data_IF_523441435384
#
_entry.id   IF_523441435384
#
_cell.length_a   1.000
_cell.length_b   1.000
_cell.length_c   1.000
_cell.angle_alpha   90.00
_cell.angle_beta   90.00
_cell.angle_gamma   90.00
#
_symmetry.space_group_name_H-M   'P 1'
#
loop_
_entity.id
_entity.type
_entity.pdbx_description
1 polymer ?
#
# COMPACT_ATOMS: atom_id res chain seq x y z
N UNK A 1 25.61 -46.97 4.21
CA UNK A 1 25.43 -46.39 4.50
C UNK A 1 23.69 -46.37 4.53
N UNK A 2 22.89 -45.99 5.81
CA UNK A 2 21.45 -46.26 5.84
C UNK A 2 21.06 -44.76 6.75
N UNK A 3 20.55 -43.71 6.02
CA UNK A 3 20.93 -42.32 6.39
C UNK A 3 21.77 -41.39 5.57
N UNK A 4 21.27 -39.92 5.52
CA UNK A 4 22.07 -38.91 4.95
C UNK A 4 23.30 -38.62 5.70
N UNK A 5 24.84 -38.58 4.56
CA UNK A 5 25.62 -38.38 5.79
C UNK A 5 26.01 -36.83 6.52
N UNK A 6 25.46 -35.95 5.78
CA UNK A 6 25.10 -34.97 5.88
C UNK A 6 23.72 -34.09 6.51
N UNK A 7 23.43 -33.51 7.71
CA UNK A 7 22.51 -33.22 8.04
C UNK A 7 21.64 -31.94 7.85
N UNK A 8 22.99 -31.03 7.42
CA UNK A 8 22.36 -29.63 7.22
C UNK A 8 21.97 -28.66 8.44
N UNK A 9 22.04 -29.55 9.28
CA UNK A 9 21.05 -28.49 10.20
C UNK A 9 19.82 -28.93 10.46
N UNK A 10 19.12 -29.94 9.14
CA UNK A 10 17.34 -30.16 9.60
C UNK A 10 17.24 -32.11 9.69
N UNK A 11 16.04 -32.26 10.45
CA UNK A 11 15.87 -33.75 10.50
C UNK A 11 15.16 -34.13 9.18
N UNK A 12 15.89 -35.64 8.84
CA UNK A 12 15.68 -36.45 7.61
C UNK A 12 14.91 -37.81 7.90
N UNK A 13 13.85 -37.57 7.47
CA UNK A 13 13.20 -38.60 7.31
C UNK A 13 13.24 -39.50 6.29
N UNK A 14 13.16 -41.00 6.20
CA UNK A 14 13.40 -41.82 4.60
C UNK A 14 11.57 -42.30 4.58
N UNK A 15 11.42 -41.74 3.16
CA UNK A 15 9.96 -41.75 2.47
C UNK A 15 9.48 -42.97 1.47
N UNK A 16 10.51 -43.92 1.79
CA UNK A 16 10.66 -45.28 1.37
C UNK A 16 11.67 -45.50 -0.08
N UNK A 17 11.42 -46.30 -1.16
CA UNK A 17 11.90 -46.83 -2.65
C UNK A 17 11.33 -45.51 -2.97
N UNK A 18 11.44 -45.12 -3.98
CA UNK A 18 11.56 -44.60 -5.34
C UNK A 18 12.37 -44.39 -6.01
N UNK A 19 11.52 -44.42 -7.65
CA UNK A 19 12.42 -44.69 -9.04
C UNK A 19 13.31 -43.21 -9.37
N UNK A 20 14.23 -43.26 -9.93
CA UNK A 20 15.78 -42.01 -9.94
C UNK A 20 16.55 -42.87 -11.10
N UNK A 21 16.25 -42.20 -12.50
CA UNK A 21 16.87 -42.34 -13.35
C UNK A 21 17.24 -44.03 -13.42
N UNK A 22 16.54 -44.70 -13.74
CA UNK A 22 15.97 -46.11 -14.19
C UNK A 22 16.11 -46.97 -12.56
N UNK A 23 16.82 -46.42 -11.85
CA UNK A 23 16.57 -47.67 -10.73
C UNK A 23 15.74 -47.11 -9.37
N UNK A 24 15.32 -48.21 -8.75
CA UNK A 24 14.93 -48.24 -7.58
C UNK A 24 15.71 -48.06 -6.32
N UNK A 25 15.47 -46.68 -5.81
CA UNK A 25 16.60 -46.02 -4.44
C UNK A 25 15.74 -45.87 -3.09
N UNK A 26 16.38 -45.82 -2.33
CA UNK A 26 15.93 -45.37 -1.00
C UNK A 26 16.26 -43.78 -1.03
N UNK A 27 14.71 -42.85 -0.84
CA UNK A 27 14.72 -41.83 -0.58
C UNK A 27 14.72 -41.09 0.27
N UNK A 28 15.74 -40.09 1.13
CA UNK A 28 15.65 -40.09 2.43
C UNK A 28 15.02 -37.70 1.92
N UNK A 29 14.25 -37.13 2.82
CA UNK A 29 13.53 -35.76 2.41
C UNK A 29 13.97 -35.03 3.51
N UNK A 30 14.38 -33.99 3.52
CA UNK A 30 14.37 -33.12 4.59
C UNK A 30 13.12 -32.41 5.00
N UNK A 31 12.97 -32.27 6.60
CA UNK A 31 11.43 -31.40 6.83
C UNK A 31 11.30 -30.19 6.33
N UNK A 32 12.19 -29.69 6.18
CA UNK A 32 12.21 -27.86 5.91
C UNK A 32 13.79 -27.82 4.85
N UNK A 33 13.59 -27.14 3.89
CA UNK A 33 14.67 -26.69 3.20
C UNK A 33 15.59 -25.50 4.15
N UNK A 34 16.81 -25.80 4.04
CA UNK A 34 17.91 -25.14 5.14
C UNK A 34 18.65 -24.03 4.58
N UNK A 35 18.71 -23.17 4.99
CA UNK A 35 19.86 -22.05 4.14
C UNK A 35 21.59 -22.99 3.94
N UNK A 36 22.12 -23.73 4.84
CA UNK A 36 23.69 -24.12 4.59
C UNK A 36 22.93 -25.19 3.57
N UNK A 37 21.76 -26.07 3.15
CA UNK A 37 22.09 -26.63 2.27
C UNK A 37 21.44 -26.08 1.30
N UNK A 38 20.95 -25.17 0.98
CA UNK A 38 21.02 -24.28 -0.15
C UNK A 38 22.28 -23.53 -0.79
N UNK A 39 23.16 -23.31 -0.12
CA UNK A 39 24.36 -22.54 -0.18
C UNK A 39 25.42 -23.78 -0.15
N UNK A 40 25.69 -25.08 0.17
CA UNK A 40 26.08 -26.02 -0.27
C UNK A 40 25.90 -26.25 -1.90
N UNK A 41 24.66 -26.57 -1.99
CA UNK A 41 23.89 -27.03 -3.25
C UNK A 41 24.66 -26.52 -3.61
N UNK A 42 24.27 -25.02 -3.85
CA UNK A 42 24.29 -24.13 -5.03
C UNK A 42 26.24 -24.18 -5.70
N UNK A 43 27.07 -23.93 -4.79
CA UNK A 43 28.55 -23.56 -4.62
C UNK A 43 29.69 -25.01 -4.96
N UNK A 44 29.15 -26.35 -4.39
CA UNK A 44 29.24 -27.04 -4.68
C UNK A 44 28.40 -28.56 -5.22
N UNK A 45 27.74 -27.97 -6.02
CA UNK A 45 26.68 -29.10 -6.82
C UNK A 45 26.96 -30.37 -7.22
N UNK A 46 27.98 -30.15 -7.88
CA UNK A 46 29.22 -31.67 -8.36
C UNK A 46 29.60 -32.52 -7.44
N UNK A 47 29.17 -32.02 -6.48
CA UNK A 47 29.84 -33.11 -4.91
C UNK A 47 28.26 -33.38 -4.48
N UNK A 48 27.94 -32.69 -3.94
CA UNK A 48 26.74 -32.75 -3.53
C UNK A 48 26.09 -33.65 -4.31
N UNK A 49 25.87 -33.66 -5.31
CA UNK A 49 25.03 -34.92 -6.59
C UNK A 49 25.43 -36.16 -6.38
N UNK A 50 26.55 -36.54 -6.52
CA UNK A 50 27.69 -37.27 -6.13
C UNK A 50 27.40 -38.28 -5.33
N UNK A 51 27.49 -37.11 -3.97
CA UNK A 51 27.27 -37.90 -2.76
C UNK A 51 25.68 -38.02 -2.19
N UNK A 52 24.59 -37.92 -3.72
CA UNK A 52 23.15 -38.31 -3.78
C UNK A 52 21.98 -37.42 -3.32
N UNK A 53 22.70 -36.05 -3.13
CA UNK A 53 21.92 -35.22 -2.79
C UNK A 53 21.20 -34.58 -4.03
N UNK A 54 19.94 -33.95 -4.01
CA UNK A 54 19.25 -32.98 -4.83
C UNK A 54 18.22 -32.77 -4.11
N UNK A 55 17.55 -31.70 -5.20
CA UNK A 55 15.94 -31.27 -5.08
C UNK A 55 14.76 -32.35 -5.12
N UNK A 56 13.84 -32.44 -4.75
CA UNK A 56 12.28 -33.23 -5.57
C UNK A 56 10.97 -33.03 -4.82
N UNK A 57 10.26 -33.32 -5.49
CA UNK A 57 9.01 -33.27 -5.18
C UNK A 57 8.37 -33.81 -4.95
N UNK A 58 8.85 -35.45 -4.38
CA UNK A 58 8.37 -36.85 -3.98
C UNK A 58 8.40 -36.80 -2.77
N UNK A 59 7.17 -37.69 -2.32
CA UNK A 59 7.36 -38.39 -0.90
C UNK A 59 7.11 -36.77 0.37
N UNK A 60 6.52 -36.22 -0.13
CA UNK A 60 5.24 -35.36 0.75
C UNK A 60 4.38 -34.88 0.32
N UNK A 61 3.25 -34.22 1.20
CA UNK A 61 2.08 -33.97 1.07
C UNK A 61 1.59 -32.91 0.19
N UNK A 62 2.69 -31.69 0.28
CA UNK A 62 2.38 -30.46 -0.04
C UNK A 62 3.31 -30.05 -1.52
N UNK A 63 2.95 -29.46 -2.86
CA UNK A 63 3.68 -29.03 -3.55
C UNK A 63 4.76 -28.41 -3.50
N UNK A 64 6.05 -28.66 -2.58
CA UNK A 64 7.16 -27.75 -2.49
C UNK A 64 8.61 -28.84 -2.96
N UNK A 65 9.48 -28.07 -3.22
CA UNK A 65 10.96 -28.59 -3.39
C UNK A 65 11.14 -28.72 -1.91
N UNK A 66 11.93 -30.20 -1.79
CA UNK A 66 12.35 -30.33 -0.61
C UNK A 66 14.18 -30.39 -1.02
N UNK A 67 14.97 -30.47 0.10
CA UNK A 67 16.16 -31.21 -0.28
C UNK A 67 16.36 -32.48 -0.27
N UNK A 68 16.60 -33.66 -0.95
CA UNK A 68 16.58 -34.84 -0.82
C UNK A 68 18.09 -35.67 -0.47
N UNK A 69 18.22 -36.55 -0.04
CA UNK A 69 19.11 -37.75 -0.01
C UNK A 69 18.63 -38.90 -0.88
N UNK A 70 19.31 -39.42 -1.99
CA UNK A 70 19.13 -40.84 -2.87
C UNK A 70 20.10 -41.77 -2.42
N UNK A 71 20.03 -42.75 -1.90
CA UNK A 71 21.02 -43.43 -1.13
C UNK A 71 21.50 -44.58 -2.63
N UNK A 72 22.52 -43.94 -3.75
CA UNK A 72 23.09 -44.81 -4.63
C UNK A 72 23.95 -45.88 -4.79
N UNK A 73 24.44 -46.30 -3.32
CA UNK A 73 25.16 -47.03 -3.34
C UNK A 73 26.49 -47.13 -3.53
N UNK A 74 26.72 -45.59 -4.58
CA UNK A 74 28.19 -45.22 -4.59
C UNK A 74 29.35 -44.70 -3.88
N UNK A 75 30.10 -44.95 -3.20
CA UNK A 75 30.86 -45.01 -2.13
C UNK A 75 31.95 -43.50 -2.65
N UNK A 76 32.19 -43.08 -1.91
CA UNK A 76 32.22 -40.99 -1.67
C UNK A 76 33.02 -40.98 -0.51
N UNK A 77 33.58 -39.52 -0.46
CA UNK A 77 34.88 -39.29 0.60
C UNK A 77 33.47 -38.38 1.50
N UNK A 78 32.85 -39.23 2.46
CA UNK A 78 32.20 -38.42 3.38
C UNK A 78 32.56 -37.26 4.10
N UNK A 79 34.06 -37.01 4.56
CA UNK A 79 34.87 -36.55 5.13
C UNK A 79 35.05 -35.23 4.67
N UNK A 80 35.49 -35.62 3.55
CA UNK A 80 36.17 -34.60 2.17
C UNK A 80 34.61 -34.04 1.56
N UNK A 81 33.44 -34.51 1.66
CA UNK A 81 32.59 -33.53 1.91
C UNK A 81 31.64 -32.80 2.60
N UNK A 82 31.81 -33.14 3.76
CA UNK A 82 31.86 -32.64 4.95
C UNK A 82 32.62 -31.59 4.81
N UNK A 83 33.76 -31.63 5.02
CA UNK A 83 34.69 -30.45 5.19
C UNK A 83 34.40 -29.28 4.15
N UNK A 84 33.99 -29.85 2.78
CA UNK A 84 34.11 -29.13 1.25
C UNK A 84 32.73 -27.84 1.89
N UNK A 85 31.37 -28.84 2.22
CA UNK A 85 29.99 -28.57 2.66
C UNK A 85 30.34 -27.19 3.50
N UNK A 86 31.45 -27.53 4.94
CA UNK A 86 31.57 -26.71 5.91
C UNK A 86 32.17 -25.43 5.65
N UNK A 87 33.27 -25.48 4.59
CA UNK A 87 34.33 -24.12 3.92
C UNK A 87 32.90 -23.57 3.27
N UNK A 88 32.04 -24.07 2.18
CA UNK A 88 31.15 -23.08 1.22
C UNK A 88 30.25 -22.62 1.90
N UNK A 89 29.58 -23.01 2.67
CA UNK A 89 28.65 -22.62 3.76
C UNK A 89 29.32 -21.24 4.89
N UNK A 90 30.20 -22.10 5.14
CA UNK A 90 31.13 -20.86 6.04
C UNK A 90 31.26 -18.96 5.02
N UNK A 91 32.01 -19.44 3.93
CA UNK A 91 32.19 -18.39 3.18
C UNK A 91 30.29 -18.05 2.36
N UNK A 92 29.85 -19.14 2.12
CA UNK A 92 28.27 -17.82 2.27
C UNK A 92 27.67 -17.00 3.03
N UNK A 93 27.89 -17.94 4.41
CA UNK A 93 27.12 -17.17 5.58
C UNK A 93 28.43 -15.84 5.73
N UNK A 94 29.40 -15.86 5.64
CA UNK A 94 30.91 -14.48 5.12
C UNK A 94 29.68 -13.60 4.56
N UNK A 95 29.62 -14.06 3.03
CA UNK A 95 29.33 -12.64 2.12
C UNK A 95 28.18 -12.22 2.36
N UNK A 96 26.77 -13.15 2.82
CA UNK A 96 25.62 -12.01 3.40
C UNK A 96 25.76 -11.02 4.36
N UNK A 97 26.69 -11.64 5.81
CA UNK A 97 27.06 -10.57 6.51
C UNK A 97 27.94 -9.20 6.07
N UNK A 98 28.71 -9.33 5.23
CA UNK A 98 29.43 -8.19 4.65
C UNK A 98 28.27 -7.59 3.49
N UNK A 99 27.59 -8.73 2.51
CA UNK A 99 26.40 -7.74 2.04
C UNK A 99 25.28 -6.80 2.94
N UNK A 100 25.19 -7.39 3.77
CA UNK A 100 24.66 -6.75 4.73
C UNK A 100 24.64 -5.73 5.75
N UNK A 101 26.68 -5.80 6.26
CA UNK A 101 26.66 -4.81 6.71
C UNK A 101 27.04 -3.44 5.14
N UNK A 102 27.51 -3.63 4.28
CA UNK A 102 27.62 -3.05 3.38
C UNK A 102 25.88 -2.19 2.49
N UNK A 103 25.15 -3.04 2.61
CA UNK A 103 23.35 -2.31 2.35
C UNK A 103 23.06 -1.27 4.02
N UNK A 104 23.41 -1.77 4.68
CA UNK A 104 23.35 -1.17 6.03
C UNK A 104 23.91 0.32 6.33
N UNK A 105 25.32 0.31 5.60
CA UNK A 105 26.04 1.41 5.35
C UNK A 105 25.85 2.76 3.95
N UNK A 106 25.12 1.30 3.09
CA UNK A 106 24.43 2.36 1.94
C UNK A 106 23.28 3.24 2.10
N UNK A 107 22.50 2.29 3.47
CA UNK A 107 20.78 2.75 3.83
C UNK A 107 21.62 4.13 4.84
N UNK A 108 22.41 3.90 5.85
CA UNK A 108 23.13 5.14 6.39
C UNK A 108 23.19 6.52 6.03
N UNK A 109 24.28 6.29 4.74
CA UNK A 109 24.33 7.17 3.99
C UNK A 109 23.47 8.29 3.03
N UNK A 110 22.42 6.85 2.82
CA UNK A 110 21.22 7.59 2.04
C UNK A 110 20.54 8.52 3.07
N UNK A 111 19.90 7.73 4.01
CA UNK A 111 19.41 9.00 4.72
C UNK A 111 20.20 9.83 5.58
N UNK A 112 21.53 9.97 5.96
CA UNK A 112 22.47 10.91 6.25
C UNK A 112 22.00 12.41 5.09
N UNK A 113 21.97 11.86 3.52
CA UNK A 113 22.42 12.53 2.56
C UNK A 113 20.82 13.40 2.03
N UNK A 114 19.85 12.34 2.46
CA UNK A 114 18.41 13.17 2.40
C UNK A 114 18.13 14.07 3.37
N UNK A 115 18.58 13.83 4.68
CA UNK A 115 18.02 14.74 5.61
C UNK A 115 18.91 16.26 6.05
N UNK A 116 19.77 16.45 5.01
CA UNK A 116 20.37 17.86 4.43
C UNK A 116 19.22 18.73 3.93
N UNK A 117 18.52 18.55 2.86
CA UNK A 117 17.33 18.59 2.44
C UNK A 117 15.73 18.06 2.65
N UNK A 118 15.52 17.14 3.45
CA UNK A 118 14.36 16.77 4.32
C UNK A 118 13.14 17.83 5.21
N UNK A 119 14.30 18.61 5.94
CA UNK A 119 13.69 19.39 6.75
C UNK A 119 12.61 20.52 6.07
N UNK A 120 12.91 21.57 5.25
CA UNK A 120 11.71 22.13 4.78
C UNK A 120 10.50 21.08 4.17
N UNK A 121 11.02 20.39 3.60
CA UNK A 121 10.20 19.47 2.78
C UNK A 121 9.03 19.06 3.68
N UNK A 122 9.86 18.37 4.44
CA UNK A 122 8.48 17.74 5.65
C UNK A 122 7.95 18.39 6.50
N UNK A 123 8.22 19.68 6.97
CA UNK A 123 8.01 21.08 7.31
C UNK A 123 6.32 21.18 6.31
N UNK A 124 6.96 21.40 5.10
CA UNK A 124 5.39 21.77 4.15
C UNK A 124 4.51 20.58 3.86
N UNK A 125 4.94 19.35 3.91
CA UNK A 125 4.20 18.02 3.63
C UNK A 125 3.29 18.11 5.10
N UNK A 126 3.98 18.34 6.81
CA UNK A 126 2.93 18.41 7.68
C UNK A 126 2.37 19.24 7.37
N UNK A 127 2.52 20.81 7.09
CA UNK A 127 1.42 21.67 7.04
C UNK A 127 0.24 21.30 6.01
N UNK A 128 0.48 20.64 4.56
CA UNK A 128 -0.08 20.07 3.70
C UNK A 128 -0.95 19.27 4.58
N UNK A 129 -0.77 18.03 5.47
CA UNK A 129 -1.71 17.19 5.97
C UNK A 129 -2.45 17.82 7.03
N UNK A 130 -2.04 18.92 7.59
CA UNK A 130 -2.74 19.80 8.47
C UNK A 130 -3.78 20.52 8.33
N UNK A 131 -3.46 21.28 7.33
CA UNK A 131 -4.04 22.88 6.71
C UNK A 131 -5.44 22.03 5.34
N UNK A 132 -4.31 21.25 4.89
CA UNK A 132 -5.19 20.63 3.26
C UNK A 132 -5.22 18.94 2.92
N UNK A 133 -5.51 18.20 4.09
CA UNK A 133 -5.04 16.59 3.80
C UNK A 133 -6.28 16.02 2.37
N UNK A 134 -7.11 16.68 2.30
CA UNK A 134 -8.14 16.78 1.01
C UNK A 134 -7.21 16.86 -0.38
N UNK A 135 -5.98 17.65 -0.12
CA UNK A 135 -5.26 17.72 -1.59
C UNK A 135 -4.74 16.45 -1.85
N UNK A 136 -4.44 15.28 -1.19
CA UNK A 136 -3.06 14.37 -1.23
C UNK A 136 -4.31 13.36 -1.74
N UNK A 137 -5.60 13.11 -2.00
CA UNK A 137 -6.89 12.27 -1.86
C UNK A 137 -6.25 10.55 -1.91
N UNK A 138 -5.76 10.17 -2.92
CA UNK A 138 -5.73 8.93 -2.49
C UNK A 138 -4.19 8.27 -1.55
N UNK A 139 -3.08 9.22 -1.96
CA UNK A 139 -1.96 9.28 -1.48
C UNK A 139 -1.93 9.56 -0.06
N UNK A 140 -2.96 10.25 0.74
CA UNK A 140 -2.74 10.71 1.74
C UNK A 140 -2.37 9.83 3.27
N UNK A 141 -2.56 8.89 2.75
CA UNK A 141 -1.93 7.24 4.13
C UNK A 141 -0.55 7.34 3.91
N UNK A 142 -0.29 7.28 2.66
CA UNK A 142 1.27 6.92 1.84
C UNK A 142 2.11 8.44 2.70
N UNK A 143 1.15 9.41 2.50
CA UNK A 143 1.75 10.50 2.74
C UNK A 143 2.43 10.76 4.65
N UNK A 144 0.81 9.97 4.99
CA UNK A 144 1.06 10.27 6.55
C UNK A 144 2.18 9.66 7.06
N UNK A 145 2.43 7.84 6.73
CA UNK A 145 3.29 6.72 6.93
C UNK A 145 4.45 7.71 6.93
N UNK A 146 5.06 8.33 5.56
CA UNK A 146 5.94 9.03 5.14
C UNK A 146 6.52 10.04 5.71
N UNK A 147 5.94 10.82 6.34
CA UNK A 147 5.97 11.99 6.97
C UNK A 147 6.34 11.63 8.86
N UNK A 148 5.26 10.42 9.33
CA UNK A 148 5.91 9.43 10.74
C UNK A 148 7.44 9.11 10.30
N UNK A 149 8.11 8.66 9.48
CA UNK A 149 9.00 8.26 9.44
C UNK A 149 9.99 8.90 9.79
N UNK A 150 11.24 8.28 10.81
CA UNK A 150 12.38 8.95 12.09
C UNK A 150 13.09 9.45 11.00
N UNK A 151 13.62 9.19 9.77
CA UNK A 151 14.96 9.20 9.00
C UNK A 151 14.04 9.05 7.97
N UNK A 152 14.55 10.17 6.76
CA UNK A 152 13.82 9.92 5.18
C UNK A 152 15.25 9.41 4.57
N UNK A 153 14.74 8.25 3.35
CA UNK A 153 15.62 7.80 2.27
C UNK A 153 15.77 8.54 1.11
N UNK A 154 16.56 8.89 0.06
CA UNK A 154 16.38 9.76 -1.19
C UNK A 154 15.29 9.34 -1.60
N UNK A 155 14.44 8.26 -1.73
CA UNK A 155 13.77 8.04 -2.46
C UNK A 155 12.14 8.13 -1.35
N UNK A 156 12.02 8.38 -0.31
CA UNK A 156 11.29 9.13 1.13
C UNK A 156 10.99 10.42 0.33
N UNK A 157 12.31 11.36 0.06
CA UNK A 157 12.75 12.80 -0.24
C UNK A 157 11.57 12.86 -1.44
N UNK A 158 12.05 12.25 -2.84
CA UNK A 158 11.28 12.53 -3.75
C UNK A 158 10.22 11.83 -3.71
N UNK A 159 9.67 11.15 -2.82
CA UNK A 159 8.28 10.48 -2.95
C UNK A 159 7.42 11.81 -2.09
N UNK A 160 7.91 12.55 -1.22
CA UNK A 160 7.48 13.62 -0.25
C UNK A 160 7.45 14.74 -1.23
N UNK A 161 8.01 14.96 -2.08
CA UNK A 161 8.25 16.45 -2.71
C UNK A 161 7.11 15.72 -4.13
N UNK A 162 7.12 14.65 -4.85
CA UNK A 162 6.25 13.92 -5.58
C UNK A 162 4.76 14.36 -5.20
N UNK A 163 4.14 14.08 -3.39
CA UNK A 163 3.13 14.44 -2.61
C UNK A 163 2.28 15.95 -2.72
N UNK A 164 3.72 16.58 -2.56
CA UNK A 164 3.16 18.34 -2.41
C UNK A 164 3.17 18.67 -4.10
N UNK A 165 4.04 17.93 -5.14
CA UNK A 165 3.83 19.02 -5.99
C UNK A 165 2.28 18.03 -6.87
N UNK A 166 1.74 16.87 -6.78
CA UNK A 166 0.60 16.14 -6.77
C UNK A 166 -0.39 17.04 -6.27
N UNK A 167 -0.39 17.85 -4.86
CA UNK A 167 -1.35 18.46 -4.17
C UNK A 167 -2.04 19.71 -4.84
N UNK A 168 -0.43 20.21 -4.61
CA UNK A 168 -0.12 21.87 -5.73
C UNK A 168 -1.33 21.95 -7.02
N UNK A 169 -1.09 20.55 -7.69
CA UNK A 169 -1.58 20.34 -9.28
C UNK A 169 -3.02 19.76 -9.34
N UNK A 170 -3.51 19.24 -7.72
CA UNK A 170 -4.93 19.25 -7.54
C UNK A 170 -5.44 20.36 -7.35
N UNK A 171 -4.84 21.19 -6.48
CA UNK A 171 -5.68 22.78 -6.09
C UNK A 171 -5.52 23.98 -6.97
N UNK A 172 -4.39 24.02 -7.62
CA UNK A 172 -4.12 24.37 -9.47
C UNK A 172 -5.82 24.10 -10.41
N UNK A 173 -5.76 22.65 -10.44
CA UNK A 173 -6.95 22.23 -11.08
C UNK A 173 -8.30 22.18 -10.95
N UNK A 174 -8.37 22.51 -9.06
CA UNK A 174 -9.45 22.96 -8.84
C UNK A 174 -10.30 24.55 -8.80
N UNK A 175 -8.75 25.42 -8.62
CA UNK A 175 -9.09 26.68 -9.08
C UNK A 175 -9.40 27.14 -10.60
N UNK A 176 -8.66 26.30 -11.69
CA UNK A 176 -8.78 26.62 -12.80
C UNK A 176 -10.30 26.11 -13.34
N UNK A 177 -10.66 24.96 -12.40
CA UNK A 177 -12.29 25.00 -12.75
C UNK A 177 -13.15 25.94 -12.74
N UNK A 178 -13.02 26.43 -11.17
CA UNK A 178 -13.63 27.49 -10.84
C UNK A 178 -13.40 29.11 -11.37
N UNK A 179 -12.26 29.32 -12.13
CA UNK A 179 -12.46 30.41 -13.27
C UNK A 179 -12.91 30.33 -14.58
N UNK A 180 -13.78 28.77 -15.50
CA UNK A 180 -14.45 27.93 -16.11
C UNK A 180 -15.82 29.10 -16.59
N UNK A 181 -16.36 29.19 -17.66
CA UNK A 181 -17.81 29.58 -17.83
C UNK A 181 -18.66 29.17 -16.36
N UNK A 182 -18.97 30.00 -15.44
CA UNK A 182 -20.08 29.20 -14.75
C UNK A 182 -21.36 28.53 -14.92
N UNK A 183 -21.99 27.36 -14.50
CA UNK A 183 -23.37 27.02 -14.62
C UNK A 183 -24.18 28.09 -15.23
N UNK A 184 -25.03 28.49 -16.14
CA UNK A 184 -26.10 29.13 -16.57
C UNK A 184 -27.69 28.97 -15.61
N UNK A 185 -27.40 27.76 -15.66
CA UNK A 185 -28.94 27.35 -14.99
C UNK A 185 -28.73 27.82 -13.21
N UNK A 186 -27.70 28.07 -12.81
CA UNK A 186 -27.35 28.86 -11.24
C UNK A 186 -27.14 30.31 -11.05
N UNK A 187 -26.68 30.85 -12.46
CA UNK A 187 -25.40 32.17 -12.40
C UNK A 187 -26.63 33.27 -11.98
N UNK A 188 -27.95 33.11 -12.37
CA UNK A 188 -28.88 34.23 -11.82
C UNK A 188 -29.61 34.35 -10.43
N UNK A 189 -29.58 32.68 -10.16
CA UNK A 189 -30.12 32.96 -8.58
C UNK A 189 -29.01 33.26 -7.79
N UNK A 190 -27.65 32.72 -8.00
CA UNK A 190 -26.11 33.33 -7.60
C UNK A 190 -25.87 34.99 -7.29
N UNK A 191 -27.36 35.47 -7.73
CA UNK A 191 -26.97 37.15 -7.75
C UNK A 191 -27.60 37.38 -6.36
N UNK A 192 -27.94 36.78 -5.75
CA UNK A 192 -28.62 36.90 -4.11
C UNK A 192 -27.56 36.88 -3.26
N UNK A 193 -27.12 37.62 -2.70
CA UNK A 193 -25.85 37.75 -1.19
C UNK A 193 -26.28 36.28 -0.62
N UNK A 194 -27.34 36.20 -0.07
CA UNK A 194 -27.72 35.09 0.92
C UNK A 194 -27.92 34.02 0.21
N UNK A 195 -28.36 34.01 -0.91
CA UNK A 195 -27.77 32.46 -1.72
C UNK A 195 -26.79 32.10 -1.47
N UNK A 196 -25.68 33.22 -2.16
CA UNK A 196 -23.91 33.17 -2.00
C UNK A 196 -23.75 32.53 -0.55
N UNK A 197 -24.41 33.03 0.60
CA UNK A 197 -23.75 32.87 1.87
C UNK A 197 -23.92 31.60 2.44
N UNK A 198 -25.58 30.97 1.85
CA UNK A 198 -26.24 29.47 2.28
C UNK A 198 -25.03 28.75 1.40
N UNK A 199 -24.46 28.72 -0.07
CA UNK A 199 -24.34 27.90 -0.69
C UNK A 199 -22.51 27.66 -0.10
N UNK A 200 -21.62 28.76 0.38
CA UNK A 200 -20.87 29.02 1.24
C UNK A 200 -20.56 28.20 2.36
N UNK A 201 -21.60 28.35 3.19
CA UNK A 201 -21.67 27.47 4.38
C UNK A 201 -22.55 25.76 4.61
N UNK A 202 -22.95 26.14 3.38
CA UNK A 202 -23.59 24.45 2.79
C UNK A 202 -22.07 23.41 2.01
N UNK A 203 -21.34 24.46 1.22
CA UNK A 203 -19.48 23.72 0.87
C UNK A 203 -18.99 23.52 1.93
N UNK A 204 -19.17 24.16 3.82
CA UNK A 204 -17.90 23.83 4.47
C UNK A 204 -18.78 22.81 5.35
N UNK A 205 -20.15 22.55 5.55
CA UNK A 205 -20.99 21.86 5.68
C UNK A 205 -20.31 20.40 5.42
N UNK A 206 -20.51 20.30 3.69
CA UNK A 206 -20.46 19.07 3.25
C UNK A 206 -18.42 18.39 3.45
N UNK A 207 -17.87 19.49 3.21
CA UNK A 207 -16.32 19.68 3.49
C UNK A 207 -16.06 18.87 4.94
N UNK A 208 -17.07 19.39 6.24
CA UNK A 208 -16.63 18.98 7.64
C UNK A 208 -17.21 17.21 7.67
N UNK A 209 -17.83 16.66 6.75
CA UNK A 209 -17.94 15.08 6.96
C UNK A 209 -17.38 14.64 6.03
N UNK A 210 -16.45 15.11 5.23
CA UNK A 210 -15.74 14.30 3.97
C UNK A 210 -14.27 13.83 4.71
N UNK A 211 -14.39 12.94 5.39
CA UNK A 211 -13.49 12.71 6.62
C UNK A 211 -12.40 11.39 5.82
N UNK A 212 -12.92 10.73 4.56
CA UNK A 212 -12.09 10.01 4.11
C UNK A 212 -11.54 10.51 2.90
N UNK A 213 -11.53 11.87 2.45
CA UNK A 213 -11.89 12.96 0.91
C UNK A 213 -12.02 11.89 -0.35
N UNK A 214 -13.14 11.20 0.00
CA UNK A 214 -14.07 10.10 -1.26
C UNK A 214 -12.66 9.32 -1.38
N UNK A 215 -11.90 8.44 -0.49
CA UNK A 215 -10.83 7.80 -1.47
C UNK A 215 -11.59 6.51 -0.93
N UNK A 216 -12.40 6.12 -0.09
CA UNK A 216 -13.26 4.82 0.55
C UNK A 216 -14.26 3.98 0.23
N UNK A 217 -15.24 5.60 0.98
CA UNK A 217 -16.90 4.89 1.33
C UNK A 217 -17.26 6.49 0.76
N UNK A 218 -18.29 5.98 -0.78
CA UNK A 218 -18.77 6.95 -1.28
C UNK A 218 -20.04 6.76 -0.30
N UNK A 219 -20.22 8.13 0.72
CA UNK A 219 -21.88 7.99 0.99
C UNK A 219 -22.27 9.19 1.79
N UNK A 220 -21.02 9.91 1.96
CA UNK A 220 -21.33 11.19 3.23
C UNK A 220 -20.00 12.42 2.42
N UNK A 221 -19.91 13.10 2.41
CA UNK A 221 -19.73 14.34 2.24
C UNK A 221 -19.00 14.47 0.79
N UNK A 222 -17.83 14.75 0.14
CA UNK A 222 -18.22 14.91 -1.08
C UNK A 222 -17.97 13.91 -1.64
N UNK A 223 -18.12 13.85 -3.78
CA UNK A 223 -17.78 12.81 -4.07
C UNK A 223 -16.39 13.32 -4.61
N UNK A 224 -15.60 11.93 -5.38
CA UNK A 224 -13.78 11.87 -5.65
C UNK A 224 -14.13 13.05 -7.16
N UNK A 225 -15.23 13.19 -7.91
CA UNK A 225 -15.21 13.93 -9.01
C UNK A 225 -15.34 15.43 -8.24
N UNK A 226 -15.77 15.66 -7.28
CA UNK A 226 -16.21 16.97 -6.97
C UNK A 226 -15.30 17.76 -5.14
N UNK A 227 -14.67 16.75 -5.06
CA UNK A 227 -13.76 16.97 -3.59
C UNK A 227 -12.90 17.80 -3.70
N UNK A 228 -11.84 18.17 -4.44
CA UNK A 228 -11.37 19.40 -4.65
C UNK A 228 -11.59 20.58 -4.81
N UNK A 229 -12.46 20.75 -6.11
CA UNK A 229 -13.47 21.79 -6.40
C UNK A 229 -14.48 22.35 -5.09
N UNK A 230 -15.38 21.27 -4.66
CA UNK A 230 -15.68 21.78 -3.24
C UNK A 230 -15.07 22.36 -2.38
N UNK A 231 -14.20 21.60 -1.44
CA UNK A 231 -13.31 22.13 -0.45
C UNK A 231 -12.36 23.36 -1.10
N UNK A 232 -11.80 23.44 -1.72
CA UNK A 232 -11.44 24.67 -2.33
C UNK A 232 -12.55 25.64 -2.11
N UNK A 233 -13.75 25.72 -2.78
CA UNK A 233 -14.89 26.60 -2.06
C UNK A 233 -15.41 27.33 -0.87
N UNK A 234 -15.04 25.99 -0.07
CA UNK A 234 -15.21 26.00 1.65
C UNK A 234 -14.30 27.06 1.93
N UNK A 235 -12.81 26.66 1.33
CA UNK A 235 -12.17 27.52 2.16
C UNK A 235 -12.39 29.02 1.99
N UNK A 236 -12.70 29.31 0.80
CA UNK A 236 -12.90 30.75 0.57
C UNK A 236 -14.11 31.53 2.02
N UNK A 237 -13.68 32.64 2.11
CA UNK A 237 -13.89 34.03 2.80
C UNK A 237 -15.20 34.45 2.52
N UNK A 238 -15.67 34.67 1.36
CA UNK A 238 -17.05 34.87 0.74
C UNK A 238 -17.17 34.23 -0.98
N UNK A 239 -17.82 34.14 -1.63
CA UNK A 239 -18.36 33.44 -2.76
C UNK A 239 -18.52 35.00 -3.23
N UNK A 240 -18.10 35.16 -4.60
CA UNK A 240 -18.51 35.84 -5.66
C UNK A 240 -19.75 35.11 -6.39
N UNK A 241 -20.41 35.90 -7.30
CA UNK A 241 -21.32 34.95 -8.13
C UNK A 241 -21.15 34.01 -8.91
N UNK A 242 -19.96 34.02 -9.62
CA UNK A 242 -19.79 33.12 -10.74
C UNK A 242 -18.97 32.30 -9.37
N UNK A 243 -18.58 31.48 -8.23
CA UNK A 243 -18.00 30.87 -7.21
C UNK A 243 -19.53 30.30 -6.90
N UNK A 244 -20.27 31.09 -6.36
CA UNK A 244 -21.52 30.44 -6.18
C UNK A 244 -22.43 29.87 -6.89
N UNK A 245 -22.03 30.02 -8.18
CA UNK A 245 -23.17 29.10 -9.48
C UNK A 245 -22.33 28.10 -9.43
N UNK A 246 -21.27 27.78 -9.41
CA UNK A 246 -20.32 26.85 -9.33
C UNK A 246 -20.66 26.04 -7.77
N UNK A 247 -20.82 26.45 -6.90
CA UNK A 247 -21.33 25.68 -5.81
C UNK A 247 -22.34 25.50 -5.58
N UNK A 248 -23.46 25.91 -6.34
CA UNK A 248 -24.58 25.62 -6.49
C UNK A 248 -24.82 24.12 -7.36
N UNK A 249 -24.56 24.67 -8.12
CA UNK A 249 -24.11 22.96 -9.11
C UNK A 249 -23.63 22.16 -8.80
N UNK A 250 -22.42 21.83 -8.11
CA UNK A 250 -21.92 20.63 -6.99
C UNK A 250 -22.79 20.45 -6.06
N UNK A 251 -23.38 21.48 -5.05
CA UNK A 251 -24.41 21.10 -4.38
C UNK A 251 -25.46 20.38 -4.26
N UNK A 252 -26.07 20.54 -5.52
CA UNK A 252 -27.39 20.39 -6.21
C UNK A 252 -26.93 18.58 -6.33
N UNK A 253 -26.26 18.27 -6.60
CA UNK A 253 -25.77 17.09 -6.81
C UNK A 253 -25.38 15.88 -5.79
N UNK A 254 -24.71 16.67 -4.17
CA UNK A 254 -25.00 16.40 -3.25
C UNK A 254 -26.51 16.93 -2.06
N UNK A 255 -27.30 17.75 -2.61
CA UNK A 255 -28.43 17.73 -1.99
C UNK A 255 -29.09 17.21 -0.96
N UNK A 256 -28.86 15.76 -0.95
CA UNK A 256 -30.09 15.09 -0.35
C UNK A 256 -29.15 14.48 1.48
N UNK A 257 -27.53 15.02 1.38
CA UNK A 257 -26.88 15.68 2.45
C UNK A 257 -27.16 16.72 3.40
N UNK A 258 -27.66 18.04 2.48
CA UNK A 258 -28.02 18.66 3.24
C UNK A 258 -29.54 18.86 4.57
N UNK A 259 -29.48 19.69 5.00
CA UNK A 259 -30.87 19.86 5.51
C UNK A 259 -32.04 20.67 4.27
N UNK A 260 -33.15 20.51 4.84
CA UNK A 260 -33.95 20.98 3.83
C UNK A 260 -34.06 23.08 3.81
N UNK A 261 -33.84 22.96 4.68
CA UNK A 261 -33.56 24.47 5.08
C UNK A 261 -32.32 25.52 4.08
N UNK A 262 -31.63 24.56 4.26
CA UNK A 262 -30.35 24.98 3.22
C UNK A 262 -30.42 24.62 1.69
N UNK A 263 -31.21 23.75 1.74
CA UNK A 263 -31.69 23.54 -0.02
C UNK A 263 -32.98 24.43 -0.08
N UNK A 264 -33.64 24.98 0.72
CA UNK A 264 -34.74 26.01 -0.11
C UNK A 264 -33.88 26.81 0.37
N UNK A 265 -32.91 27.48 0.53
CA UNK A 265 -32.26 28.58 0.82
C UNK A 265 -31.11 28.73 -0.55
N UNK A 266 -30.87 27.77 -0.81
CA UNK A 266 -29.92 27.50 -2.22
C UNK A 266 -30.74 27.43 -3.55
N UNK A 267 -31.52 26.66 -3.47
CA UNK A 267 -32.26 25.60 -4.35
C UNK A 267 -33.67 26.54 -4.66
N UNK A 268 -33.79 27.10 -4.17
CA UNK A 268 -35.49 27.64 -3.75
C UNK A 268 -37.09 26.62 -3.77
N UNK A 269 -36.24 25.11 -3.24
CA UNK A 269 -36.88 23.91 -3.03
C UNK A 269 -36.21 22.81 -2.10
N UNK A 270 -37.16 21.77 -1.23
CA UNK A 270 -36.76 21.06 -0.26
C UNK A 270 -36.31 19.66 -1.44
N UNK A 271 -35.56 19.12 -1.09
CA UNK A 271 -34.87 18.16 -1.70
C UNK A 271 -36.30 16.98 -2.18
N UNK A 272 -36.67 16.08 -2.86
CA UNK A 272 -37.23 14.74 -2.69
C UNK A 272 -36.62 13.66 -2.34
N UNK A 273 -36.66 13.57 -1.25
CA UNK A 273 -36.31 12.09 -0.12
C UNK A 273 -37.19 11.02 -0.56
N UNK A 274 -36.51 10.00 -1.33
CA UNK A 274 -37.95 8.86 -1.20
C UNK A 274 -37.72 8.60 0.58
N UNK A 275 -38.64 8.37 0.75
CA UNK A 275 -38.95 7.96 2.30
C UNK A 275 -38.69 6.06 2.54
N UNK A 276 -37.68 6.42 3.08
CA UNK A 276 -37.08 4.82 3.01
C UNK A 276 -37.93 4.15 4.10
N UNK A 277 -39.12 3.54 3.98
CA UNK A 277 -39.70 2.45 4.04
C UNK A 277 -39.31 2.12 5.98
N UNK A 278 -40.44 2.30 6.62
CA UNK A 278 -39.98 1.83 7.86
C UNK A 278 -39.59 0.74 8.37
N UNK A 279 -38.64 0.31 9.48
CA UNK A 279 -38.16 -0.27 9.76
C UNK A 279 -39.21 -1.96 9.80
N UNK A 280 -39.66 -2.98 8.91
CA UNK A 280 -40.50 -4.02 9.51
C UNK A 280 -39.95 -4.22 11.25
N UNK A 281 -41.06 -3.85 12.46
CA UNK A 281 -40.85 -4.02 12.94
C UNK A 281 -41.10 -5.42 13.67
N UNK A 282 -39.76 -6.42 13.88
CA UNK A 282 -39.78 -7.82 14.01
C UNK A 282 -41.41 -8.32 14.76
N UNK A 283 -41.64 -9.26 13.97
CA UNK A 283 -42.71 -10.10 14.12
C UNK A 283 -42.93 -10.77 15.42
N UNK A 284 -43.57 -9.66 16.30
CA UNK A 284 -43.58 -10.87 17.67
C UNK A 284 -44.34 -12.16 16.97
N UNK A 285 -43.72 -13.06 16.89
CA UNK A 285 -44.47 -14.49 17.33
C UNK A 285 -45.12 -15.09 18.55
N UNK A 286 -46.71 -14.76 18.71
CA UNK A 286 -46.84 -15.72 19.45
C UNK A 286 -47.05 -17.21 19.22
#
# INVERSE_FOLDING_TARGET
MTSPPETFGTEWRCVGEHRRYGHTLPLWVAAQPTQAFRDAYSRTRGLMVGAGYSWTDKGHTEPQMLPCWWNTGIAFDADALQVEVERVVAEAAAEREEKARAERERHERDVASAEISAAPIRAALLALLNERPWALGRSLSEARDLAALEGWTSWGLRSAERYLANAAGNIARAEERLGRTPPATWFARAADPAVRVSALQACRFLSSRDEDWAAVQNGEGWSQATTWTGHTLSERKALDQPEAAHALGLLHGHRRQLSDEVCIACFGEAPARRRRPAPEQPALGF
#
